data_IF_272977167730
#
_entry.id   IF_272977167730
#
_cell.length_a   1.000
_cell.length_b   1.000
_cell.length_c   1.000
_cell.angle_alpha   90.00
_cell.angle_beta   90.00
_cell.angle_gamma   90.00
#
_symmetry.space_group_name_H-M   'P 1'
#
loop_
_entity.id
_entity.type
_entity.pdbx_description
1 polymer ?
#
# COMPACT_ATOMS: atom_id res chain seq x y z
N UNK A 1 50.46 -23.42 -47.23
CA UNK A 1 49.52 -23.60 -46.74
C UNK A 1 49.60 -22.93 -45.34
N UNK A 2 48.66 -21.78 -44.72
CA UNK A 2 48.67 -21.50 -43.82
C UNK A 2 47.67 -21.59 -42.33
N UNK A 3 48.00 -22.34 -41.35
CA UNK A 3 47.10 -22.88 -40.44
C UNK A 3 46.88 -21.48 -39.30
N UNK A 4 45.50 -21.25 -39.40
CA UNK A 4 45.20 -20.31 -38.49
C UNK A 4 44.08 -20.96 -37.17
N UNK A 5 45.32 -20.76 -36.43
CA UNK A 5 44.53 -21.56 -35.16
C UNK A 5 43.37 -20.82 -34.33
N UNK A 6 42.15 -20.92 -34.46
CA UNK A 6 41.12 -20.99 -33.68
C UNK A 6 41.34 -20.63 -32.29
N UNK A 7 41.43 -19.76 -31.38
CA UNK A 7 41.47 -19.59 -29.76
C UNK A 7 40.01 -19.68 -29.42
N UNK A 8 39.23 -20.58 -29.03
CA UNK A 8 37.96 -20.93 -28.53
C UNK A 8 38.30 -20.27 -26.92
N UNK A 9 37.88 -18.64 -26.57
CA UNK A 9 38.05 -18.69 -25.37
C UNK A 9 36.68 -18.56 -24.88
N UNK A 10 36.51 -19.86 -23.93
CA UNK A 10 35.99 -20.30 -22.79
C UNK A 10 35.32 -19.15 -21.75
N UNK A 11 34.02 -18.23 -22.16
CA UNK A 11 33.88 -17.50 -20.62
C UNK A 11 33.35 -18.90 -19.69
N UNK A 12 33.76 -18.71 -18.18
CA UNK A 12 33.75 -19.04 -17.51
C UNK A 12 32.25 -18.27 -16.81
N UNK A 13 31.47 -18.71 -16.85
CA UNK A 13 29.87 -18.43 -16.24
C UNK A 13 30.55 -18.51 -14.55
N UNK A 14 30.71 -17.10 -13.69
CA UNK A 14 31.09 -17.46 -12.14
C UNK A 14 29.42 -17.28 -12.07
N UNK A 15 29.13 -18.44 -11.34
CA UNK A 15 27.81 -18.70 -11.08
C UNK A 15 28.34 -18.16 -9.40
N UNK A 16 27.79 -17.24 -9.19
CA UNK A 16 28.24 -17.08 -7.69
C UNK A 16 27.33 -17.34 -6.89
N UNK A 17 27.68 -18.56 -6.38
CA UNK A 17 26.97 -19.46 -5.49
C UNK A 17 26.74 -18.39 -4.13
N UNK A 18 25.63 -18.34 -3.77
CA UNK A 18 24.87 -17.45 -2.70
C UNK A 18 25.19 -18.36 -1.81
N UNK A 19 26.21 -18.18 -1.02
CA UNK A 19 26.21 -18.50 0.28
C UNK A 19 25.14 -18.46 1.23
N UNK A 20 24.63 -19.31 1.58
CA UNK A 20 23.66 -19.89 2.27
C UNK A 20 24.08 -19.33 3.94
N UNK A 21 23.19 -17.94 4.52
CA UNK A 21 23.15 -17.42 5.81
C UNK A 21 23.95 -16.31 5.94
N UNK A 22 24.43 -15.26 5.14
CA UNK A 22 25.40 -14.35 4.99
C UNK A 22 24.33 -12.80 5.09
N UNK A 23 24.48 -12.14 5.77
CA UNK A 23 23.94 -10.46 5.32
C UNK A 23 24.19 -10.32 4.43
N UNK A 24 23.34 -9.88 4.19
CA UNK A 24 23.31 -9.04 2.22
C UNK A 24 22.51 -7.88 2.77
N UNK A 25 23.02 -6.55 1.78
CA UNK A 25 22.52 -5.37 1.58
C UNK A 25 20.86 -5.03 1.08
N UNK A 26 19.94 -4.54 2.36
CA UNK A 26 18.96 -4.29 1.80
C UNK A 26 18.27 -3.68 0.68
N UNK A 27 16.97 -4.31 -0.24
CA UNK A 27 16.98 -3.17 -1.34
C UNK A 27 16.20 -1.88 -1.35
N UNK A 28 16.05 -1.43 0.27
CA UNK A 28 15.81 -0.06 0.80
C UNK A 28 16.86 0.20 0.50
N UNK A 29 18.85 0.53 0.67
CA UNK A 29 19.76 1.03 1.05
C UNK A 29 19.56 2.03 -0.34
N UNK A 30 20.17 3.42 -0.41
CA UNK A 30 20.68 4.53 -1.09
C UNK A 30 21.42 3.41 -2.10
N UNK A 31 22.57 4.06 -2.74
CA UNK A 31 23.26 3.23 -4.07
C UNK A 31 24.86 3.96 -3.12
N UNK A 32 25.74 2.49 -2.56
CA UNK A 32 26.48 2.48 -2.03
C UNK A 32 26.78 2.19 -0.39
N UNK A 33 25.35 2.02 -0.43
CA UNK A 33 25.28 2.00 1.63
C UNK A 33 25.13 0.25 1.90
N UNK A 34 26.27 -0.12 2.46
CA UNK A 34 26.45 -1.41 2.85
C UNK A 34 24.79 -1.72 4.03
N UNK A 35 24.35 -1.25 4.68
CA UNK A 35 23.52 -0.92 5.71
C UNK A 35 22.34 -0.33 5.64
N UNK A 36 21.31 -0.97 6.03
CA UNK A 36 20.87 -1.94 6.84
C UNK A 36 21.12 -3.20 5.79
N UNK A 37 21.98 -4.37 6.55
CA UNK A 37 21.71 -5.46 6.35
C UNK A 37 20.41 -6.32 6.69
N UNK A 38 20.38 -7.47 5.63
CA UNK A 38 19.50 -8.13 6.32
C UNK A 38 19.82 -10.07 5.88
N UNK A 39 19.40 -10.87 6.77
CA UNK A 39 20.10 -12.35 6.60
C UNK A 39 18.92 -13.10 6.10
N UNK A 40 19.04 -14.19 6.08
CA UNK A 40 17.68 -15.30 5.44
C UNK A 40 17.02 -15.54 6.73
N UNK A 41 17.18 -15.51 8.00
CA UNK A 41 16.33 -15.48 9.09
C UNK A 41 15.62 -14.66 9.55
N UNK A 42 15.37 -13.35 8.69
CA UNK A 42 15.33 -12.15 8.69
C UNK A 42 15.47 -11.18 9.68
N UNK A 43 16.93 -11.51 10.36
CA UNK A 43 17.35 -10.71 10.83
C UNK A 43 18.27 -9.08 10.31
N UNK A 44 17.75 -8.27 11.19
CA UNK A 44 18.00 -6.62 10.77
C UNK A 44 19.39 -6.20 11.19
N UNK A 45 20.41 -6.07 10.66
CA UNK A 45 21.94 -5.30 11.06
C UNK A 45 21.66 -3.84 10.21
N UNK A 46 21.83 -3.02 11.74
CA UNK A 46 21.85 -1.67 11.33
C UNK A 46 23.14 -0.83 11.54
N UNK A 47 23.85 -0.55 11.18
CA UNK A 47 25.41 0.58 11.36
C UNK A 47 25.23 1.62 10.84
N UNK A 48 25.38 2.91 11.73
CA UNK A 48 24.99 4.27 11.54
C UNK A 48 26.53 5.12 12.30
N UNK A 49 27.00 5.86 12.26
CA UNK A 49 28.24 6.72 12.67
C UNK A 49 27.22 7.58 13.34
N UNK A 50 27.92 7.75 14.60
CA UNK A 50 27.39 8.80 15.75
C UNK A 50 28.74 9.14 16.61
N UNK A 51 29.75 9.27 16.25
CA UNK A 51 30.85 9.32 17.44
C UNK A 51 30.84 10.02 18.52
N UNK A 52 30.21 11.53 18.71
CA UNK A 52 29.93 12.03 19.85
C UNK A 52 28.76 11.67 20.37
N UNK A 53 27.62 11.16 19.74
CA UNK A 53 26.53 10.55 20.64
C UNK A 53 26.86 9.65 21.87
N UNK A 54 26.06 9.71 22.76
CA UNK A 54 26.01 8.71 24.14
C UNK A 54 24.83 8.11 24.19
N UNK A 55 24.33 8.01 23.57
CA UNK A 55 23.22 6.96 23.48
C UNK A 55 22.67 6.91 21.85
N UNK A 56 22.40 5.65 21.06
CA UNK A 56 21.70 5.08 19.64
C UNK A 56 20.65 4.59 20.33
N UNK A 57 19.34 4.57 19.67
CA UNK A 57 18.49 3.50 19.66
C UNK A 57 17.92 3.18 17.84
N UNK A 58 17.56 2.46 17.82
CA UNK A 58 17.37 1.68 16.74
C UNK A 58 15.12 1.69 17.11
N UNK A 59 14.26 2.13 16.57
CA UNK A 59 13.23 2.35 16.59
C UNK A 59 11.94 1.86 15.45
N UNK A 60 12.15 0.89 15.64
CA UNK A 60 10.83 0.13 14.55
C UNK A 60 9.71 0.67 15.01
N UNK A 61 8.41 1.14 14.02
CA UNK A 61 7.20 1.75 14.64
C UNK A 61 6.16 0.44 14.60
N UNK A 62 6.44 -0.66 13.74
CA UNK A 62 6.08 -2.00 14.35
C UNK A 62 6.75 -2.87 14.79
N UNK A 63 7.49 -2.95 15.33
CA UNK A 63 8.66 -4.32 15.77
C UNK A 63 9.45 -3.58 17.30
N UNK A 64 10.86 -3.91 17.40
CA UNK A 64 11.13 -3.71 18.59
C UNK A 64 12.16 -2.47 18.73
N UNK A 65 12.52 -1.70 19.89
CA UNK A 65 12.71 -1.02 20.19
C UNK A 65 14.39 -1.15 20.73
N UNK A 66 15.29 -1.09 19.97
CA UNK A 66 16.69 -1.87 20.39
C UNK A 66 17.55 -0.82 20.99
N UNK A 67 18.33 -0.54 22.01
CA UNK A 67 19.51 0.38 22.32
C UNK A 67 20.89 -0.39 21.20
N UNK A 68 21.70 0.69 20.31
CA UNK A 68 22.39 0.20 19.70
C UNK A 68 24.13 0.18 20.72
N UNK A 69 24.93 -0.98 20.20
CA UNK A 69 26.18 -0.33 20.83
C UNK A 69 27.30 0.04 20.27
N UNK A 70 27.90 1.11 20.79
CA UNK A 70 28.81 1.82 20.72
C UNK A 70 30.59 1.20 20.16
N UNK A 71 30.71 1.31 18.96
CA UNK A 71 32.16 0.70 18.46
C UNK A 71 33.26 1.17 18.25
N UNK A 72 34.30 0.97 18.63
CA UNK A 72 35.91 1.99 18.73
C UNK A 72 35.93 2.43 17.51
N UNK A 73 35.45 2.55 16.50
CA UNK A 73 35.56 3.24 15.01
C UNK A 73 34.38 4.57 15.29
N UNK A 74 34.12 4.99 15.99
CA UNK A 74 32.37 5.78 16.29
C UNK A 74 31.15 5.52 15.90
N UNK A 75 31.00 3.86 15.31
CA UNK A 75 29.68 3.18 14.55
C UNK A 75 29.02 2.77 15.81
N UNK A 76 27.74 3.09 15.12
CA UNK A 76 26.70 2.43 16.58
C UNK A 76 26.57 0.71 15.38
N UNK A 77 26.12 -0.13 16.35
CA UNK A 77 25.89 -1.09 15.85
C UNK A 77 24.56 -1.89 16.40
N UNK A 78 23.79 -3.04 15.54
CA UNK A 78 22.71 -3.70 16.35
C UNK A 78 21.94 -4.80 15.17
N UNK A 79 22.13 -5.22 15.77
CA UNK A 79 21.67 -6.99 15.40
C UNK A 79 20.12 -7.31 15.68
N UNK A 80 18.78 -7.22 15.16
CA UNK A 80 17.77 -7.29 16.01
C UNK A 80 17.39 -8.67 15.60
N UNK A 81 16.32 -9.09 16.83
CA UNK A 81 15.93 -10.73 16.64
C UNK A 81 15.41 -10.73 14.96
N UNK A 82 15.21 -11.98 14.39
CA UNK A 82 13.83 -11.85 13.35
C UNK A 82 12.94 -11.45 12.85
N UNK A 83 12.67 -10.27 12.17
CA UNK A 83 11.63 -9.56 12.17
C UNK A 83 10.46 -10.88 10.62
N UNK A 84 9.08 -10.59 11.17
CA UNK A 84 8.70 -11.23 10.14
C UNK A 84 8.64 -10.78 8.21
N UNK A 85 8.52 -11.43 7.52
CA UNK A 85 8.88 -10.81 5.97
C UNK A 85 8.05 -9.53 5.55
N UNK A 86 8.74 -8.57 4.91
CA UNK A 86 7.86 -7.41 4.84
C UNK A 86 8.65 -5.80 4.45
N UNK A 87 8.09 -5.06 4.21
CA UNK A 87 8.60 -3.56 4.20
C UNK A 87 8.44 -2.99 5.67
N UNK A 88 9.68 -2.50 6.69
CA UNK A 88 9.54 -2.31 8.14
C UNK A 88 10.00 -0.80 8.57
N UNK A 89 9.24 0.23 8.70
CA UNK A 89 9.51 1.62 8.53
C UNK A 89 10.68 1.45 10.01
N UNK A 90 11.73 2.09 10.15
CA UNK A 90 12.02 2.89 10.91
C UNK A 90 12.95 4.00 11.24
N UNK A 91 13.26 4.88 12.50
CA UNK A 91 13.57 5.49 12.97
C UNK A 91 14.73 4.96 13.85
N UNK A 92 16.02 6.22 13.51
CA UNK A 92 17.06 5.78 14.80
C UNK A 92 16.55 7.18 15.90
N UNK A 93 16.75 6.96 17.05
CA UNK A 93 16.73 8.09 18.17
C UNK A 93 18.21 8.49 18.64
N UNK A 94 18.96 9.50 18.97
CA UNK A 94 20.23 9.93 18.96
C UNK A 94 20.17 10.92 19.99
N UNK A 95 20.51 10.46 21.17
CA UNK A 95 20.35 11.10 22.52
C UNK A 95 19.09 12.04 22.44
N UNK A 96 18.54 11.48 22.22
CA UNK A 96 16.90 11.94 22.22
C UNK A 96 16.02 12.79 21.01
N UNK A 97 16.99 12.90 20.45
CA UNK A 97 16.13 13.04 18.88
C UNK A 97 16.11 12.00 18.31
N UNK A 98 14.68 12.00 17.27
CA UNK A 98 14.32 11.28 16.21
C UNK A 98 14.88 11.86 14.89
N UNK A 99 15.53 10.65 14.27
CA UNK A 99 15.94 10.92 12.63
C UNK A 99 15.93 10.02 12.07
N UNK A 100 15.83 9.65 10.39
CA UNK A 100 15.90 9.41 9.34
C UNK A 100 17.46 8.37 9.41
N UNK A 101 17.62 7.56 9.14
CA UNK A 101 19.23 6.69 9.04
C UNK A 101 19.21 6.98 7.26
N UNK A 102 20.90 7.82 6.88
CA UNK A 102 20.81 8.39 5.53
C UNK A 102 21.42 7.16 4.65
N UNK A 103 21.49 6.13 5.12
CA UNK A 103 21.64 5.26 4.64
C UNK A 103 20.88 4.30 3.74
N UNK A 104 19.42 5.04 3.68
CA UNK A 104 17.88 4.04 3.01
C UNK A 104 17.59 5.14 2.45
N UNK A 105 16.76 4.71 1.39
CA UNK A 105 15.73 5.81 0.72
C UNK A 105 14.85 6.52 1.92
N UNK A 106 14.08 7.47 1.80
CA UNK A 106 12.95 7.96 2.75
C UNK A 106 12.02 7.24 2.15
N UNK A 107 10.86 7.19 2.84
CA UNK A 107 9.64 6.65 2.85
C UNK A 107 8.88 7.57 4.10
N UNK A 108 7.61 8.31 2.86
CA UNK A 108 6.64 8.77 3.76
C UNK A 108 5.80 7.80 4.46
N UNK A 109 5.44 7.87 5.77
CA UNK A 109 4.52 7.18 6.45
C UNK A 109 4.45 7.74 8.10
N UNK A 110 3.65 7.40 8.87
CA UNK A 110 3.37 7.88 10.22
C UNK A 110 3.15 9.40 10.03
N UNK A 111 2.88 10.44 9.32
CA UNK A 111 2.68 11.84 8.81
C UNK A 111 4.21 12.05 8.60
N UNK A 112 5.12 11.60 8.63
CA UNK A 112 6.72 12.28 8.24
C UNK A 112 7.34 11.56 7.55
N UNK A 113 8.29 11.57 6.94
CA UNK A 113 9.71 10.69 6.62
C UNK A 113 10.23 9.71 7.67
N UNK A 114 10.27 8.74 6.82
CA UNK A 114 10.94 7.90 7.70
C UNK A 114 12.54 6.83 7.26
N UNK A 115 13.27 5.97 7.33
CA UNK A 115 13.95 5.15 6.76
C UNK A 115 12.95 3.66 7.04
N UNK A 116 13.43 2.95 5.93
CA UNK A 116 12.28 1.49 5.72
C UNK A 116 13.78 0.42 5.53
N UNK A 117 13.78 -0.30 5.88
CA UNK A 117 14.53 -2.13 5.35
C UNK A 117 13.09 -2.86 5.13
N UNK A 118 13.31 -3.52 3.77
CA UNK A 118 12.64 -4.72 3.74
C UNK A 118 13.26 -6.06 3.71
N UNK A 119 12.52 -7.21 4.57
CA UNK A 119 12.88 -8.45 4.68
C UNK A 119 12.18 -9.22 3.97
N UNK A 120 13.38 -9.80 2.71
CA UNK A 120 12.25 -10.57 1.53
C UNK A 120 11.35 -11.67 2.33
N UNK A 121 10.45 -12.02 1.58
CA UNK A 121 9.50 -13.31 2.06
C UNK A 121 10.06 -14.19 1.26
N UNK A 122 10.47 -15.67 1.73
CA UNK A 122 11.49 -16.56 1.16
C UNK A 122 10.15 -17.21 0.29
N UNK A 123 11.10 -17.36 -0.59
CA UNK A 123 10.39 -18.12 -2.34
C UNK A 123 9.33 -17.31 -2.66
N UNK A 124 8.96 -15.93 -2.26
CA UNK A 124 7.99 -15.09 -2.55
C UNK A 124 8.78 -13.73 -3.82
N UNK A 125 8.11 -14.05 -4.82
CA UNK A 125 9.03 -13.17 -6.27
C UNK A 125 7.80 -12.19 -6.43
N UNK A 126 6.43 -12.47 -6.45
CA UNK A 126 5.16 -11.39 -6.68
C UNK A 126 5.73 -9.74 -6.70
N UNK A 127 5.95 -9.38 -5.58
CA UNK A 127 6.05 -7.94 -5.56
C UNK A 127 8.04 -7.76 -6.24
N UNK A 128 8.82 -8.16 -6.45
CA UNK A 128 10.03 -7.86 -7.07
C UNK A 128 9.72 -7.81 -8.09
N UNK A 129 11.22 -6.90 -8.72
CA UNK A 129 11.06 -6.72 -9.96
C UNK A 129 11.15 -7.89 -10.94
N UNK A 130 11.07 -8.14 -12.18
CA UNK A 130 11.15 -9.44 -12.64
C UNK A 130 11.31 -9.34 -14.07
N UNK A 131 12.12 -10.06 -15.07
CA UNK A 131 12.42 -9.82 -16.61
C UNK A 131 10.87 -9.80 -16.98
N UNK A 132 10.58 -8.59 -16.95
CA UNK A 132 9.14 -8.68 -17.90
C UNK A 132 8.56 -7.55 -18.37
N UNK A 133 7.91 -7.48 -19.40
CA UNK A 133 7.67 -5.86 -19.66
C UNK A 133 6.84 -4.97 -18.49
N UNK A 134 7.46 -4.03 -18.46
CA UNK A 134 7.66 -2.69 -17.11
C UNK A 134 5.95 -1.82 -17.58
N UNK A 135 5.08 -1.76 -16.36
CA UNK A 135 4.26 -0.34 -16.80
C UNK A 135 4.88 1.24 -16.46
N UNK A 136 4.55 2.29 -16.35
CA UNK A 136 5.43 2.85 -16.36
C UNK A 136 4.06 3.67 -15.03
N UNK A 137 5.17 4.80 -14.32
CA UNK A 137 4.13 5.57 -13.14
C UNK A 137 4.55 7.20 -13.45
N UNK A 138 3.07 7.72 -13.44
CA UNK A 138 3.12 9.04 -13.63
C UNK A 138 3.19 9.75 -12.51
N UNK A 139 3.23 10.92 -12.58
CA UNK A 139 2.82 12.01 -11.59
C UNK A 139 2.14 12.80 -12.48
N UNK A 140 1.09 13.27 -11.81
CA UNK A 140 0.16 14.14 -12.22
C UNK A 140 -0.22 14.86 -11.05
N UNK A 141 -0.98 16.27 -11.78
CA UNK A 141 -1.75 17.12 -10.78
C UNK A 141 -2.97 17.54 -11.36
N UNK A 142 -4.05 17.94 -10.78
CA UNK A 142 -5.14 18.06 -11.09
C UNK A 142 -5.68 19.39 -9.94
N UNK A 143 -6.81 20.01 -10.87
CA UNK A 143 -7.19 21.25 -10.14
C UNK A 143 -8.53 20.73 -9.80
N UNK A 144 -8.62 20.55 -8.11
CA UNK A 144 -9.85 20.47 -7.76
C UNK A 144 -10.67 22.13 -6.99
N UNK A 145 -11.70 21.72 -7.63
CA UNK A 145 -12.97 23.22 -7.29
C UNK A 145 -13.39 22.59 -5.76
N UNK A 146 -13.66 20.97 -5.52
CA UNK A 146 -14.30 20.63 -4.26
C UNK A 146 -12.97 21.20 -3.06
N UNK A 147 -11.59 21.15 -3.22
CA UNK A 147 -11.01 21.59 -2.14
C UNK A 147 -10.19 23.20 -2.91
N UNK A 148 -10.61 23.92 -3.66
CA UNK A 148 -9.87 24.95 -3.98
C UNK A 148 -8.48 24.93 -4.25
N UNK A 149 -7.75 24.00 -4.53
CA UNK A 149 -6.15 23.72 -4.73
C UNK A 149 -5.85 22.39 -5.89
N UNK A 150 -4.96 22.98 -6.24
CA UNK A 150 -3.91 21.71 -6.93
C UNK A 150 -3.66 20.59 -6.09
N UNK A 151 -4.37 19.53 -6.29
CA UNK A 151 -4.09 18.23 -6.11
C UNK A 151 -3.38 17.08 -6.73
N UNK A 152 -2.69 16.39 -6.13
CA UNK A 152 -1.37 15.48 -6.49
C UNK A 152 -1.88 13.82 -6.25
N UNK A 153 -1.74 13.08 -7.57
CA UNK A 153 -1.74 12.07 -7.83
C UNK A 153 -0.63 10.97 -8.33
N UNK A 154 -0.53 9.92 -8.34
CA UNK A 154 0.98 9.06 -9.26
C UNK A 154 -0.63 8.33 -9.73
N UNK A 155 0.05 7.89 -11.26
CA UNK A 155 -0.88 6.90 -12.07
C UNK A 155 0.09 5.86 -13.03
N UNK A 156 -0.06 4.70 -12.02
CA UNK A 156 0.44 3.82 -13.20
C UNK A 156 -0.05 2.94 -14.48
N UNK A 157 0.42 3.00 -15.56
CA UNK A 157 0.12 2.27 -16.47
C UNK A 157 0.84 1.89 -16.93
N UNK A 158 0.20 0.64 -18.12
CA UNK A 158 0.26 -0.84 -17.94
C UNK A 158 1.58 -0.78 -18.96
N UNK A 159 2.12 -2.02 -19.16
CA UNK A 159 3.15 -1.86 -20.16
C UNK A 159 2.28 -1.99 -21.42
N UNK A 160 3.60 -1.46 -22.35
CA UNK A 160 2.94 -1.12 -23.76
C UNK A 160 1.61 -0.11 -23.73
N UNK A 161 1.23 0.69 -22.79
CA UNK A 161 0.47 1.97 -22.79
C UNK A 161 0.96 2.81 -23.80
N UNK A 162 2.12 3.12 -23.99
CA UNK A 162 2.24 4.27 -25.04
C UNK A 162 2.42 3.84 -26.41
N UNK A 163 2.46 2.59 -26.62
CA UNK A 163 2.83 2.37 -27.69
C UNK A 163 1.23 1.54 -28.77
N UNK A 164 0.55 0.99 -27.50
CA UNK A 164 -0.97 0.51 -28.02
C UNK A 164 -1.66 1.90 -27.87
N UNK A 165 -1.43 2.47 -28.76
CA UNK A 165 -2.46 3.88 -28.33
C UNK A 165 -4.13 3.92 -28.94
N UNK A 166 -4.46 2.67 -29.64
CA UNK A 166 -6.35 2.79 -29.82
C UNK A 166 -6.86 1.77 -28.60
N UNK A 167 -5.59 0.86 -27.95
CA UNK A 167 -6.23 0.69 -26.88
C UNK A 167 -6.69 1.45 -25.70
N UNK A 168 -7.97 0.91 -24.81
CA UNK A 168 -8.40 1.57 -23.63
C UNK A 168 -8.27 0.80 -22.30
N UNK A 169 -8.66 1.34 -21.31
CA UNK A 169 -8.03 0.28 -20.12
C UNK A 169 -9.29 0.95 -19.23
N UNK A 170 -9.26 -0.61 -18.18
CA UNK A 170 -10.01 0.10 -16.77
C UNK A 170 -9.54 0.83 -15.95
N UNK A 171 -10.45 1.38 -15.01
CA UNK A 171 -9.50 2.30 -14.21
C UNK A 171 -9.57 1.38 -12.30
N UNK A 172 -8.45 1.13 -11.54
CA UNK A 172 -8.51 1.11 -10.14
C UNK A 172 -7.87 2.58 -9.53
N UNK A 173 -8.71 2.76 -8.75
CA UNK A 173 -8.47 3.69 -7.35
C UNK A 173 -7.80 3.37 -6.82
N UNK A 174 -6.46 3.11 -5.93
CA UNK A 174 -5.96 2.45 -4.94
C UNK A 174 -5.50 3.72 -3.88
N UNK A 175 -6.24 3.85 -2.76
CA UNK A 175 -6.08 4.09 -2.02
C UNK A 175 -4.79 4.10 -0.65
N UNK A 176 -4.39 4.68 -0.22
CA UNK A 176 -3.13 4.58 1.01
C UNK A 176 -4.02 5.31 2.07
N UNK A 177 -3.44 4.18 3.18
CA UNK A 177 -3.54 4.49 4.69
C UNK A 177 -3.40 6.08 5.12
N UNK A 178 -3.54 5.76 6.79
CA UNK A 178 -3.53 6.69 7.89
C UNK A 178 -2.35 7.31 7.42
N UNK A 179 -1.39 8.55 7.60
CA UNK A 179 -0.43 8.68 8.08
C UNK A 179 0.61 8.43 7.11
N UNK A 180 -0.04 8.09 5.85
CA UNK A 180 0.89 7.89 3.92
C UNK A 180 0.59 8.71 3.33
N UNK A 181 1.42 8.96 2.42
CA UNK A 181 0.81 9.50 0.85
C UNK A 181 0.33 8.52 -0.63
N UNK A 182 0.10 9.56 -1.54
CA UNK A 182 -0.08 8.80 -2.66
C UNK A 182 1.31 7.83 -3.17
N UNK A 183 2.65 7.68 -2.48
CA UNK A 183 3.64 7.07 -2.79
C UNK A 183 3.74 5.94 -2.16
N UNK A 184 2.83 6.12 -1.41
CA UNK A 184 3.14 4.62 -0.42
C UNK A 184 2.72 3.47 -0.95
N UNK A 185 1.93 3.06 -2.19
CA UNK A 185 1.64 1.60 -2.76
C UNK A 185 2.84 1.86 -3.93
N UNK A 186 3.60 2.83 -4.32
CA UNK A 186 4.83 2.46 -4.73
C UNK A 186 5.71 2.06 -4.29
N UNK A 187 6.08 3.22 -3.39
CA UNK A 187 7.20 2.83 -2.76
C UNK A 187 7.57 1.76 -1.63
N UNK A 188 6.32 1.47 -0.50
CA UNK A 188 6.39 0.52 -0.24
C UNK A 188 5.65 -0.96 -0.68
N UNK A 189 4.56 -0.36 -1.15
CA UNK A 189 3.57 -1.52 -1.72
C UNK A 189 4.12 -2.39 -3.04
N UNK A 190 4.87 -1.88 -3.50
CA UNK A 190 5.45 -2.33 -5.07
C UNK A 190 4.20 -2.79 -6.26
N UNK A 191 3.10 -2.10 -6.14
CA UNK A 191 2.27 -2.33 -6.31
C UNK A 191 2.65 -2.17 -8.14
N UNK A 192 2.96 -1.54 -8.77
CA UNK A 192 3.54 -1.88 -9.74
C UNK A 192 4.51 -2.82 -10.85
N UNK A 193 5.05 -3.43 -9.58
CA UNK A 193 5.76 -4.63 -9.83
C UNK A 193 4.83 -5.67 -9.62
N UNK A 194 4.06 -5.98 -8.86
CA UNK A 194 3.03 -7.00 -8.29
C UNK A 194 1.70 -6.97 -9.61
N UNK A 195 1.53 -5.72 -9.88
CA UNK A 195 0.49 -5.52 -11.75
C UNK A 195 1.49 -5.94 -12.89
N UNK A 196 2.71 -5.29 -13.20
CA UNK A 196 3.45 -6.25 -14.31
C UNK A 196 3.53 -7.84 -13.65
N UNK A 197 3.79 -8.39 -12.92
CA UNK A 197 4.16 -9.76 -12.79
C UNK A 197 2.75 -10.47 -13.13
N UNK A 198 1.75 -9.70 -12.65
CA UNK A 198 0.12 -10.48 -13.05
C UNK A 198 -0.30 -10.32 -14.31
N UNK A 199 0.03 -9.48 -15.11
CA UNK A 199 -0.23 -9.10 -16.31
C UNK A 199 0.61 -10.23 -17.10
N UNK A 200 2.02 -10.06 -16.80
CA UNK A 200 2.75 -11.14 -17.90
C UNK A 200 2.28 -12.56 -17.53
N UNK A 201 2.10 -13.05 -16.42
CA UNK A 201 1.59 -14.06 -16.11
C UNK A 201 -0.02 -14.41 -16.65
N UNK A 202 -0.43 -13.26 -17.54
CA UNK A 202 -1.68 -13.45 -17.58
C UNK A 202 -2.88 -13.50 -16.67
N UNK A 203 -2.72 -13.08 -15.87
CA UNK A 203 -4.18 -13.27 -14.22
C UNK A 203 -4.36 -12.20 -14.02
N UNK A 204 -4.25 -11.28 -14.13
CA UNK A 204 -4.48 -9.58 -14.15
C UNK A 204 -4.96 -9.25 -15.87
N UNK A 205 -5.93 -8.52 -15.93
CA UNK A 205 -6.13 -7.61 -17.15
C UNK A 205 -4.97 -6.41 -16.88
N UNK A 206 -4.70 -5.83 -18.07
CA UNK A 206 -3.93 -4.49 -17.83
C UNK A 206 -5.03 -3.78 -17.55
N UNK A 207 -4.89 -2.60 -16.71
CA UNK A 207 -5.13 -1.38 -16.09
C UNK A 207 -4.65 -0.29 -15.64
N UNK A 208 -5.25 0.99 -15.61
CA UNK A 208 -4.64 1.82 -14.85
C UNK A 208 -4.87 2.05 -13.95
N UNK A 209 -3.90 2.47 -12.88
CA UNK A 209 -3.87 2.53 -11.26
C UNK A 209 -3.66 3.93 -10.62
N UNK A 210 -4.72 4.26 -9.86
CA UNK A 210 -5.00 5.77 -9.58
C UNK A 210 -4.33 5.86 -8.20
N UNK A 211 -3.19 6.45 -7.99
CA UNK A 211 -2.76 6.11 -6.44
C UNK A 211 -3.20 8.33 -6.10
N UNK A 212 -4.11 8.76 -5.53
CA UNK A 212 -4.02 9.65 -5.11
C UNK A 212 -3.59 10.39 -3.45
N UNK A 213 -3.31 11.66 -3.55
CA UNK A 213 -3.37 11.74 -2.05
C UNK A 213 -4.97 11.89 -0.75
N UNK A 214 -4.85 11.10 0.04
CA UNK A 214 -6.46 10.93 0.67
C UNK A 214 -6.60 11.59 1.60
N UNK A 215 -6.16 12.36 1.66
CA UNK A 215 -6.38 13.59 2.52
C UNK A 215 -6.88 14.91 1.82
N UNK A 216 -8.23 15.28 1.56
CA UNK A 216 -9.16 16.37 1.51
C UNK A 216 -9.59 17.01 2.56
N UNK A 217 -9.87 18.50 2.47
CA UNK A 217 -10.87 19.10 3.56
C UNK A 217 -11.10 20.28 1.84
N UNK A 218 -12.79 20.41 1.90
CA UNK A 218 -13.20 21.44 1.36
C UNK A 218 -12.57 22.59 0.95
N UNK A 219 -13.24 23.33 0.26
CA UNK A 219 -12.64 25.15 0.23
C UNK A 219 -13.12 26.08 1.21
N UNK A 220 -12.68 26.63 2.23
CA UNK A 220 -12.79 26.91 3.07
C UNK A 220 -14.16 26.59 4.26
N UNK A 221 -13.59 24.90 4.63
CA UNK A 221 -13.42 24.24 5.64
C UNK A 221 -12.80 24.35 6.79
N UNK A 222 -12.74 24.27 8.17
CA UNK A 222 -12.03 24.19 8.98
C UNK A 222 -12.24 23.04 9.80
N UNK A 223 -10.76 22.41 9.80
CA UNK A 223 -10.94 20.51 10.76
C UNK A 223 -10.66 21.18 11.68
N UNK A 224 -11.05 20.53 12.94
CA UNK A 224 -10.54 20.66 13.63
C UNK A 224 -9.34 20.19 14.25
N UNK A 225 -8.50 20.64 14.91
CA UNK A 225 -7.25 20.49 15.60
C UNK A 225 -7.41 18.81 15.85
N UNK A 226 -6.93 18.14 15.82
CA UNK A 226 -6.46 16.70 16.29
C UNK A 226 -5.32 16.73 17.26
N UNK A 227 -4.42 17.62 17.41
CA UNK A 227 -3.01 17.38 17.90
C UNK A 227 -3.64 17.03 19.40
N UNK A 228 -3.00 15.69 20.01
CA UNK A 228 -3.35 15.31 21.07
C UNK A 228 -4.88 15.00 21.45
N UNK A 229 -5.63 14.43 20.24
CA UNK A 229 -7.11 13.59 20.50
C UNK A 229 -6.85 12.23 20.53
N UNK A 230 -7.11 11.72 21.63
CA UNK A 230 -7.21 10.11 21.23
C UNK A 230 -8.14 9.65 20.69
N UNK A 231 -7.09 8.83 19.74
CA UNK A 231 -7.97 7.68 18.61
C UNK A 231 -8.89 7.20 19.45
N UNK A 232 -10.45 7.35 18.00
CA UNK A 232 -11.67 7.13 18.23
C UNK A 232 -12.50 8.00 19.36
N UNK A 233 -11.65 8.92 19.80
CA UNK A 233 -12.36 10.10 20.26
C UNK A 233 -14.37 10.99 19.46
N UNK A 234 -14.90 11.45 19.67
CA UNK A 234 -15.85 11.35 19.21
C UNK A 234 -15.72 13.12 18.20
N UNK A 235 -14.90 13.85 18.25
CA UNK A 235 -14.12 14.94 17.88
C UNK A 235 -13.12 14.32 16.57
N UNK A 236 -12.22 12.77 16.87
CA UNK A 236 -11.33 12.21 15.88
C UNK A 236 -12.58 11.93 14.62
N UNK A 237 -13.21 11.02 15.12
CA UNK A 237 -14.36 10.35 14.29
C UNK A 237 -15.52 11.39 13.52
N UNK A 238 -15.68 12.30 14.31
CA UNK A 238 -16.18 13.35 13.21
C UNK A 238 -15.42 14.00 12.32
N UNK A 239 -13.82 14.49 12.02
CA UNK A 239 -13.04 14.87 11.68
C UNK A 239 -12.87 13.68 10.54
N UNK A 240 -12.63 12.48 10.67
CA UNK A 240 -12.59 11.66 9.51
C UNK A 240 -13.74 11.45 8.54
N UNK A 241 -15.14 11.30 9.53
CA UNK A 241 -15.97 11.18 8.60
C UNK A 241 -15.96 12.46 7.28
N UNK A 242 -15.63 13.97 7.95
CA UNK A 242 -15.52 15.37 7.13
C UNK A 242 -14.98 14.87 6.39
N UNK A 243 -13.11 14.22 6.81
CA UNK A 243 -12.16 14.47 5.58
C UNK A 243 -12.28 13.34 4.93
N UNK A 244 -13.08 12.15 5.05
CA UNK A 244 -13.98 10.82 4.49
C UNK A 244 -14.84 11.85 3.27
N UNK A 245 -16.16 12.42 3.22
CA UNK A 245 -16.90 12.94 2.49
C UNK A 245 -16.20 14.38 1.67
N UNK A 246 -15.25 14.26 2.18
CA UNK A 246 -14.22 15.52 0.90
C UNK A 246 -13.60 14.85 0.32
N UNK A 247 -13.26 13.29 0.64
CA UNK A 247 -12.13 12.67 -0.41
C UNK A 247 -13.63 12.32 -1.47
N UNK A 248 -14.16 11.64 -1.10
CA UNK A 248 -15.72 11.78 -1.85
C UNK A 248 -16.05 12.39 -3.20
N UNK A 249 -16.57 13.59 -2.07
CA UNK A 249 -16.45 14.68 -3.19
C UNK A 249 -15.24 14.44 -4.59
N UNK A 250 -14.26 15.03 -3.89
CA UNK A 250 -12.65 15.00 -4.41
C UNK A 250 -12.64 14.36 -5.84
N UNK A 251 -12.91 12.70 -5.03
CA UNK A 251 -12.34 11.51 -5.94
C UNK A 251 -13.91 11.62 -7.26
N UNK A 252 -14.98 12.00 -6.80
CA UNK A 252 -15.64 11.78 -7.68
C UNK A 252 -16.20 12.95 -8.64
N UNK A 253 -15.80 14.08 -8.24
CA UNK A 253 -15.99 15.63 -9.01
C UNK A 253 -14.73 16.21 -9.24
N UNK A 254 -14.23 15.61 -8.90
CA UNK A 254 -12.98 16.71 -9.79
C UNK A 254 -11.74 15.17 -10.20
N UNK A 255 -11.38 14.11 -9.40
CA UNK A 255 -9.97 13.13 -9.95
C UNK A 255 -10.36 12.65 -11.15
N UNK A 256 -12.04 11.54 -10.70
CA UNK A 256 -12.42 10.74 -11.83
C UNK A 256 -12.60 11.79 -13.16
N UNK A 257 -13.30 12.65 -13.35
CA UNK A 257 -13.30 13.36 -14.74
C UNK A 257 -11.97 13.87 -15.52
N UNK A 258 -11.05 14.61 -14.35
CA UNK A 258 -9.74 14.64 -15.18
C UNK A 258 -8.77 13.25 -15.58
N UNK A 259 -9.51 12.24 -15.08
CA UNK A 259 -8.34 10.96 -15.63
C UNK A 259 -8.74 10.18 -16.61
N UNK A 260 -10.66 10.61 -16.93
CA UNK A 260 -11.14 10.01 -18.34
C UNK A 260 -10.83 10.93 -19.15
N UNK A 261 -10.49 12.34 -18.91
CA UNK A 261 -10.21 13.00 -19.71
C UNK A 261 -8.58 13.14 -20.51
N UNK A 262 -7.64 12.91 -19.48
CA UNK A 262 -6.20 12.61 -19.87
C UNK A 262 -5.65 11.09 -20.08
N UNK A 263 -6.47 10.43 -19.58
CA UNK A 263 -5.79 9.32 -19.62
C UNK A 263 -7.12 8.21 -20.97
N UNK A 264 -6.66 6.95 -21.31
CA UNK A 264 -7.49 6.28 -22.73
C UNK A 264 -8.55 5.35 -21.00
N UNK A 265 -9.04 5.69 -20.86
CA UNK A 265 -9.74 4.75 -19.95
C UNK A 265 -10.94 4.37 -20.61
N UNK A 266 -11.66 3.15 -20.02
CA UNK A 266 -13.13 2.97 -20.38
C UNK A 266 -13.85 3.06 -18.49
N UNK A 267 -14.62 4.27 -19.41
CA UNK A 267 -15.05 5.13 -18.47
C UNK A 267 -16.19 5.06 -17.62
N UNK A 268 -17.15 3.91 -17.99
CA UNK A 268 -17.96 2.91 -17.92
C UNK A 268 -17.92 2.53 -16.19
N UNK A 269 -18.94 2.65 -15.32
CA UNK A 269 -18.65 1.69 -14.20
C UNK A 269 -18.18 0.15 -14.27
N UNK A 270 -18.64 -0.56 -15.19
CA UNK A 270 -17.88 -1.94 -14.97
C UNK A 270 -16.80 -1.97 -15.47
N UNK A 271 -16.23 -0.74 -15.75
CA UNK A 271 -14.63 -0.68 -16.07
C UNK A 271 -13.94 0.20 -15.23
N UNK A 272 -14.57 -0.04 -13.56
CA UNK A 272 -13.88 1.19 -12.75
C UNK A 272 -13.93 0.74 -11.12
N UNK A 273 -12.92 0.32 -10.61
CA UNK A 273 -12.72 -0.24 -9.64
C UNK A 273 -12.06 0.65 -8.33
N UNK A 274 -12.40 0.74 -7.07
CA UNK A 274 -11.80 1.32 -6.30
C UNK A 274 -11.74 0.51 -4.77
N UNK A 275 -10.28 0.39 -4.46
CA UNK A 275 -9.86 -0.41 -3.48
C UNK A 275 -8.64 0.65 -1.82
N UNK A 276 -8.83 -0.03 -1.31
CA UNK A 276 -7.69 0.73 -0.28
C UNK A 276 -7.35 0.32 1.30
N UNK A 277 -5.99 0.22 1.63
CA UNK A 277 -5.87 -0.08 2.74
C UNK A 277 -6.24 0.78 3.97
N UNK A 278 -6.70 0.31 5.02
CA UNK A 278 -6.72 0.97 6.30
C UNK A 278 -7.53 2.36 6.18
N UNK A 279 -7.51 3.13 6.57
CA UNK A 279 -7.89 4.77 6.10
C UNK A 279 -8.90 4.45 4.58
N UNK A 280 -7.28 3.92 3.88
CA UNK A 280 -8.13 4.26 2.67
C UNK A 280 -9.20 3.40 1.98
N UNK A 281 -9.39 1.69 2.80
CA UNK A 281 -10.62 1.07 2.89
C UNK A 281 -11.65 1.64 3.12
N UNK A 282 -11.50 2.24 4.10
CA UNK A 282 -12.90 2.84 4.87
C UNK A 282 -13.30 4.07 3.38
N UNK A 283 -12.42 5.18 3.11
CA UNK A 283 -12.47 5.85 1.84
C UNK A 283 -13.46 5.28 0.95
N UNK A 284 -12.93 4.33 0.33
CA UNK A 284 -13.24 3.12 -0.88
C UNK A 284 -14.85 2.96 -0.28
N UNK A 285 -14.91 1.75 0.61
CA UNK A 285 -16.58 2.02 1.00
C UNK A 285 -17.37 2.59 1.09
N UNK A 286 -17.24 3.79 1.76
CA UNK A 286 -17.81 4.85 1.93
C UNK A 286 -18.05 5.72 0.06
N UNK A 287 -17.06 5.69 -0.77
CA UNK A 287 -17.04 6.59 -1.83
C UNK A 287 -17.77 5.60 -2.69
N UNK A 288 -17.42 4.36 -2.57
CA UNK A 288 -17.98 3.80 -3.80
C UNK A 288 -19.46 3.19 -3.31
N UNK A 289 -20.36 2.82 -1.88
CA UNK A 289 -21.37 1.95 -1.65
C UNK A 289 -22.55 3.16 -2.00
N UNK A 290 -21.85 4.78 -1.67
CA UNK A 290 -22.66 6.35 -2.00
C UNK A 290 -22.85 6.29 -3.39
N UNK A 291 -22.02 5.93 -4.57
CA UNK A 291 -21.74 6.14 -5.67
C UNK A 291 -21.57 4.23 -6.98
N UNK A 292 -22.60 3.28 -6.46
CA UNK A 292 -22.73 2.70 -7.19
C UNK A 292 -23.14 2.55 -8.87
N UNK A 293 -22.90 3.93 -9.42
CA UNK A 293 -23.69 4.28 -10.43
C UNK A 293 -22.02 4.31 -11.28
N UNK A 294 -21.08 4.42 -10.19
CA UNK A 294 -19.81 4.74 -10.97
C UNK A 294 -19.00 3.55 -10.05
N UNK A 295 -18.98 2.99 -9.73
CA UNK A 295 -18.25 1.74 -9.68
C UNK A 295 -19.03 0.27 -9.33
N UNK A 296 -17.80 -0.49 -9.82
CA UNK A 296 -18.94 -1.99 -9.37
C UNK A 296 -17.78 -2.63 -9.07
N UNK A 297 -16.83 -2.58 -8.51
CA UNK A 297 -15.65 -3.24 -7.58
C UNK A 297 -15.52 -2.60 -7.11
N UNK A 298 -15.12 -3.47 -5.24
CA UNK A 298 -15.22 -1.80 -4.39
C UNK A 298 -13.80 -3.49 -3.68
N UNK A 299 -12.70 -2.89 -2.72
CA UNK A 299 -11.64 -3.60 -2.31
C UNK A 299 -11.80 -2.76 -0.97
N UNK A 300 -11.82 -3.70 0.54
CA UNK A 300 -11.20 -3.43 1.77
C UNK A 300 -10.06 -3.96 2.32
N UNK A 301 -9.08 -3.42 2.37
CA UNK A 301 -7.23 -3.72 2.72
C UNK A 301 -7.32 -4.06 3.99
N UNK A 302 -7.91 -4.56 5.09
CA UNK A 302 -7.28 -3.95 6.71
C UNK A 302 -8.63 -2.60 6.87
N UNK A 303 -8.94 -2.29 5.95
CA UNK A 303 -10.54 -1.11 6.27
C UNK A 303 -11.71 -1.00 6.15
N UNK A 304 -12.06 -2.17 5.52
CA UNK A 304 -13.02 -2.50 4.92
C UNK A 304 -14.52 -2.45 5.79
N UNK A 305 -15.75 -1.16 5.59
CA UNK A 305 -16.58 -1.01 6.60
C UNK A 305 -16.52 0.51 7.18
N UNK A 306 -15.22 0.86 7.53
CA UNK A 306 -14.90 1.44 8.58
C UNK A 306 -15.33 1.93 9.66
N UNK A 307 -16.08 3.16 10.31
CA UNK A 307 -16.50 2.99 11.68
C UNK A 307 -17.61 1.59 12.43
N UNK A 308 -18.22 0.85 10.92
CA UNK A 308 -18.79 -0.22 11.81
C UNK A 308 -17.88 -1.60 12.00
N UNK A 309 -16.41 -1.42 11.47
CA UNK A 309 -15.71 -2.33 12.15
C UNK A 309 -14.76 -1.73 13.30
N UNK A 310 -14.58 -0.56 13.62
CA UNK A 310 -13.56 0.10 14.32
C UNK A 310 -14.93 0.25 16.03
N UNK A 311 -16.27 0.15 15.46
CA UNK A 311 -17.17 -0.09 16.56
C UNK A 311 -17.44 -1.16 16.92
N UNK A 312 -18.43 -1.22 17.79
CA UNK A 312 -19.02 -2.90 18.04
C UNK A 312 -20.48 -3.30 17.96
N UNK A 313 -20.77 -2.08 16.64
CA UNK A 313 -21.91 -2.44 15.90
C UNK A 313 -22.07 -3.49 14.76
N UNK A 314 -23.27 -3.93 14.72
CA UNK A 314 -23.78 -5.13 13.71
C UNK A 314 -23.69 -3.40 12.14
N UNK A 315 -23.94 -4.57 10.82
CA UNK A 315 -24.11 -3.90 9.62
C UNK A 315 -25.93 -3.79 9.95
N UNK A 316 -26.24 -2.59 9.66
CA UNK A 316 -27.48 -2.53 9.07
C UNK A 316 -28.02 -2.60 7.35
N UNK A 317 -28.36 -3.77 7.24
CA UNK A 317 -28.32 -3.82 5.66
C UNK A 317 -29.41 -2.60 4.84
N UNK A 318 -30.14 -1.80 6.13
CA UNK A 318 -31.26 -0.53 5.83
C UNK A 318 -31.36 0.50 5.34
N UNK A 319 -30.12 0.78 6.94
CA UNK A 319 -29.17 2.17 7.35
C UNK A 319 -28.47 2.49 7.27
N UNK A 320 -27.40 1.56 6.94
CA UNK A 320 -25.96 1.57 6.19
C UNK A 320 -25.38 1.91 5.53
N UNK A 321 -24.92 2.77 4.77
CA UNK A 321 -24.64 2.93 3.32
C UNK A 321 -25.66 3.35 2.43
N UNK A 322 -26.72 4.24 3.42
CA UNK A 322 -27.67 4.28 2.68
C UNK A 322 -28.88 3.10 2.10
N UNK A 323 -28.91 2.24 3.02
CA UNK A 323 -29.80 0.93 2.70
C UNK A 323 -29.73 0.43 1.54
N UNK A 324 -27.94 0.51 0.96
CA UNK A 324 -27.51 -0.29 -0.45
C UNK A 324 -27.78 -1.68 -0.24
N UNK A 325 -27.42 -2.14 1.29
CA UNK A 325 -27.62 -4.00 1.19
C UNK A 325 -29.25 -4.08 1.64
N UNK A 326 -30.78 -3.42 1.62
CA UNK A 326 -31.31 -3.65 1.79
C UNK A 326 -32.28 -5.07 0.96
N UNK A 327 -31.91 -4.66 -0.47
CA UNK A 327 -32.18 -5.53 -1.73
C UNK A 327 -30.57 -5.77 -2.47
N UNK A 328 -30.48 -7.17 -1.69
CA UNK A 328 -29.60 -7.86 -2.44
C UNK A 328 -29.52 -8.35 -3.54
N UNK A 329 -30.58 -8.93 -4.55
CA UNK A 329 -30.39 -8.83 -6.10
C UNK A 329 -30.20 -7.44 -6.44
N UNK A 330 -30.64 -6.61 -6.17
CA UNK A 330 -30.45 -5.15 -6.94
C UNK A 330 -29.00 -5.02 -7.09
N UNK A 331 -28.54 -5.19 -5.72
CA UNK A 331 -26.35 -4.87 -4.90
C UNK A 331 -26.10 -5.89 -5.60
N UNK A 332 -26.21 -7.19 -6.25
CA UNK A 332 -25.56 -8.09 -6.73
C UNK A 332 -25.31 -7.74 -8.45
N UNK A 333 -26.55 -7.19 -8.86
CA UNK A 333 -26.79 -6.38 -10.06
C UNK A 333 -26.15 -5.52 -10.41
N UNK A 334 -25.66 -4.57 -9.29
CA UNK A 334 -24.64 -3.15 -9.44
C UNK A 334 -23.24 -3.61 -8.86
N UNK A 335 -22.79 -4.49 -7.89
CA UNK A 335 -21.30 -4.66 -7.53
C UNK A 335 -20.88 -6.16 -8.13
N UNK A 336 -20.09 -5.91 -9.12
CA UNK A 336 -19.40 -7.31 -9.69
C UNK A 336 -18.00 -8.61 -8.56
N UNK A 337 -17.72 -7.04 -7.21
CA UNK A 337 -16.99 -8.06 -6.35
C UNK A 337 -17.04 -6.87 -5.17
N UNK A 338 -17.09 -7.46 -4.46
CA UNK A 338 -17.11 -6.79 -2.83
C UNK A 338 -16.33 -7.91 -2.59
N UNK A 339 -14.90 -7.20 -1.63
CA UNK A 339 -13.54 -7.81 -1.36
C UNK A 339 -13.43 -7.45 0.11
N UNK A 340 -12.81 -8.06 1.13
CA UNK A 340 -12.68 -7.70 1.98
C UNK A 340 -11.30 -8.51 2.67
N UNK A 341 -10.36 -7.79 2.73
CA UNK A 341 -9.03 -8.36 3.65
C UNK A 341 -8.57 -7.81 5.06
N UNK A 342 -7.74 -8.88 5.54
CA UNK A 342 -7.52 -8.58 7.04
C UNK A 342 -6.05 -9.92 7.04
N UNK A 343 -5.12 -9.49 7.73
CA UNK A 343 -3.74 -9.99 8.34
C UNK A 343 -4.17 -11.00 9.42
N UNK A 344 -4.01 -12.17 9.92
CA UNK A 344 -4.40 -12.54 10.73
C UNK A 344 -3.72 -12.73 11.93
N UNK A 345 -2.53 -11.81 12.32
CA UNK A 345 -1.56 -10.74 12.77
C UNK A 345 -2.04 -9.66 13.34
N UNK A 346 -2.86 -9.15 12.61
CA UNK A 346 -3.65 -7.86 12.91
C UNK A 346 -4.30 -7.65 14.25
N UNK A 347 -4.45 -6.78 15.05
CA UNK A 347 -4.87 -6.45 16.35
C UNK A 347 -6.47 -6.76 16.64
N UNK A 348 -6.87 -7.45 17.30
CA UNK A 348 -8.04 -8.32 17.53
C UNK A 348 -9.25 -7.80 17.31
N UNK A 349 -9.05 -6.33 17.87
CA UNK A 349 -10.53 -5.15 17.36
C UNK A 349 -10.30 -5.34 16.30
N UNK A 350 -9.97 -4.92 15.45
CA UNK A 350 -9.71 -4.96 13.79
C UNK A 350 -9.76 -6.49 13.23
N UNK A 351 -9.79 -7.82 13.35
CA UNK A 351 -9.79 -9.07 12.81
C UNK A 351 -11.32 -9.23 13.11
N UNK A 352 -11.65 -8.79 14.57
CA UNK A 352 -13.14 -9.16 15.56
C UNK A 352 -13.99 -8.04 14.50
N UNK A 353 -13.84 -7.32 14.70
CA UNK A 353 -15.01 -5.68 13.71
C UNK A 353 -15.01 -6.18 12.04
N UNK A 354 -13.52 -6.76 11.44
CA UNK A 354 -13.55 -7.29 10.30
C UNK A 354 -14.57 -8.95 9.42
N UNK A 355 -14.45 -9.67 11.00
CA UNK A 355 -15.22 -10.60 11.09
C UNK A 355 -16.80 -10.98 11.47
N UNK A 356 -16.89 -9.45 12.12
CA UNK A 356 -18.38 -9.41 12.34
C UNK A 356 -19.11 -8.86 11.35
N UNK A 357 -18.23 -7.79 10.15
CA UNK A 357 -18.88 -7.32 9.00
C UNK A 357 -19.16 -8.11 8.11
N UNK A 358 -17.97 -9.58 7.65
CA UNK A 358 -18.33 -10.71 6.92
C UNK A 358 -19.76 -11.45 7.29
N UNK A 359 -19.71 -12.06 8.77
CA UNK A 359 -21.11 -12.63 9.26
C UNK A 359 -22.33 -11.59 9.02
N UNK A 360 -21.84 -10.21 8.98
CA UNK A 360 -23.31 -9.79 8.37
C UNK A 360 -23.54 -10.04 7.17
N UNK A 361 -22.57 -9.41 6.61
CA UNK A 361 -23.25 -9.84 4.66
C UNK A 361 -23.45 -11.03 4.56
N UNK A 362 -23.38 -12.21 5.26
CA UNK A 362 -23.82 -13.29 5.14
C UNK A 362 -24.97 -13.09 5.54
N UNK A 363 -25.12 -13.06 6.89
CA UNK A 363 -26.64 -12.78 7.13
C UNK A 363 -27.54 -11.88 6.48
N UNK A 364 -27.27 -10.78 5.51
CA UNK A 364 -27.91 -10.28 4.68
C UNK A 364 -27.48 -10.99 3.24
N UNK A 365 -27.92 -12.11 3.34
CA UNK A 365 -27.16 -12.62 1.77
C UNK A 365 -26.73 -12.30 0.74
N UNK A 366 -25.60 -11.37 1.18
CA UNK A 366 -24.50 -9.84 0.37
C UNK A 366 -23.18 -10.88 -0.13
N UNK A 367 -23.13 -11.22 -1.72
CA UNK A 367 -21.89 -12.10 -2.18
C UNK A 367 -20.98 -11.35 -1.70
N UNK A 368 -19.91 -11.81 -1.34
CA UNK A 368 -18.52 -11.00 -0.73
C UNK A 368 -17.23 -12.33 -1.20
N UNK A 369 -16.14 -11.63 -1.09
CA UNK A 369 -14.81 -12.46 -0.82
C UNK A 369 -14.33 -11.90 0.44
N UNK A 370 -14.08 -13.02 1.47
CA UNK A 370 -13.50 -12.51 2.73
C UNK A 370 -11.69 -13.27 2.40
N UNK A 371 -10.86 -12.59 2.43
CA UNK A 371 -9.62 -13.05 2.39
C UNK A 371 -8.63 -12.80 3.73
N UNK A 372 -8.44 -13.84 4.19
CA UNK A 372 -7.60 -13.73 5.31
C UNK A 372 -5.85 -14.12 5.26
N UNK A 373 -5.11 -12.62 4.92
CA UNK A 373 -3.58 -12.91 4.88
C UNK A 373 -2.55 -13.83 5.90
N UNK A 374 -2.56 -14.70 6.06
CA UNK A 374 -1.88 -15.86 7.31
C UNK A 374 -0.31 -15.18 7.38
N UNK A 375 -0.64 -14.87 9.00
CA UNK A 375 0.78 -14.25 9.75
C UNK A 375 0.98 -13.59 9.66
N UNK A 376 0.48 -12.74 8.96
CA UNK A 376 0.47 -11.15 8.78
C UNK A 376 -0.16 -9.72 9.16
N UNK A 377 0.16 -8.94 10.10
CA UNK A 377 -0.21 -7.47 11.17
C UNK A 377 -0.87 -6.74 10.06
N UNK A 378 -1.29 -5.96 10.38
CA UNK A 378 -1.34 -4.33 9.93
C UNK A 378 -0.35 -3.84 9.38
N UNK A 379 -0.06 -4.07 8.37
CA UNK A 379 1.18 -4.03 7.57
C UNK A 379 1.12 -4.35 5.51
N UNK A 380 2.44 -3.51 5.27
CA UNK A 380 2.70 -3.91 3.87
C UNK A 380 2.66 -5.05 3.21
N UNK A 381 2.92 -5.98 4.01
CA UNK A 381 2.79 -7.69 3.63
C UNK A 381 1.52 -8.20 3.39
N UNK A 382 0.69 -7.60 4.78
CA UNK A 382 -0.67 -7.87 3.92
C UNK A 382 -1.24 -7.29 3.09
N UNK A 383 -1.58 -6.04 2.48
CA UNK A 383 -1.95 -5.25 1.67
C UNK A 383 -1.05 -5.57 0.11
N UNK A 384 0.42 -5.93 0.44
CA UNK A 384 0.77 -6.78 -0.90
C UNK A 384 0.27 -8.25 -1.38
N UNK A 385 -0.32 -8.88 -0.21
CA UNK A 385 -1.09 -9.93 -0.61
C UNK A 385 -2.78 -9.54 -1.08
N UNK A 386 -2.85 -8.67 -0.63
CA UNK A 386 -4.17 -8.20 -0.39
C UNK A 386 -4.33 -7.68 -2.25
N UNK A 387 -3.77 -7.26 -2.73
CA UNK A 387 -3.74 -6.61 -3.74
C UNK A 387 -3.32 -7.68 -4.70
N UNK A 388 -2.50 -8.37 -4.64
CA UNK A 388 -1.84 -9.72 -5.25
C UNK A 388 -3.12 -10.69 -5.95
N UNK A 389 -4.25 -10.69 -4.70
CA UNK A 389 -5.25 -11.57 -4.57
C UNK A 389 -6.65 -11.01 -5.46
N UNK A 390 -6.55 -9.35 -5.13
CA UNK A 390 -7.38 -8.68 -5.73
C UNK A 390 -7.55 -8.46 -6.87
N UNK A 391 -6.37 -8.03 -7.71
CA UNK A 391 -6.47 -7.57 -9.24
C UNK A 391 -6.82 -8.63 -9.91
N UNK A 392 -6.47 -9.84 -9.85
CA UNK A 392 -6.80 -11.01 -10.97
C UNK A 392 -8.40 -11.10 -10.76
N UNK A 393 -8.96 -10.52 -9.86
CA UNK A 393 -10.25 -10.58 -10.26
C UNK A 393 -11.29 -9.37 -10.80
N UNK A 394 -10.47 -8.57 -11.02
CA UNK A 394 -10.97 -6.82 -11.66
C UNK A 394 -11.45 -7.65 -12.95
N UNK A 395 -12.37 -7.00 -13.68
CA UNK A 395 -12.91 -6.81 -15.37
C UNK A 395 -13.09 -8.17 -15.64
#
# INVERSE_FOLDING_TARGET
>A
MKHVGIAIILFASLCCAQEAGGFQPSSTNVWGAEYPQVDSAGRVQIRVKAPDATKVRLNFWSGPKVDMEKQQDGYWTVTTPPLVPGFHYYTLIIDGMEVSDLNTHAFFGGTKEASGVEVPEPGSTYYSIQDVPHGQVREVWYNSKVTGSWRHALVYLPPNYDTQTKDRYPVLYLQHGAGEDETGWIRQGNANFILDNLIAAKSCKPMIVVMAYGYAKRAGQNLSDLTGKPFGSPEMLKAMQEMAASFEDDVTQALIPYIDSTFRTLSDRDHRAMAGLSMGGMQTFQTTLNHLDLFSYIGGFSGAGGMLVLGDRKLDPRTDYNGVFADPPAFAKKVHLLWLGVGTAEPERMRAGLQRLHNSLLEANIEHVFYQSPGTDHEWQTWRRDLKDFAPRLF
#
